data_IF_622894995353
#
_entry.id   IF_622894995353
#
_cell.length_a   1.000
_cell.length_b   1.000
_cell.length_c   1.000
_cell.angle_alpha   90.00
_cell.angle_beta   90.00
_cell.angle_gamma   90.00
#
_symmetry.space_group_name_H-M   'P 1'
#
loop_
_entity.id
_entity.type
_entity.pdbx_description
1 polymer ?
#
# COMPACT_ATOMS: atom_id res chain seq x y z
N UNK A 1 11.62 6.42 -4.01
CA UNK A 1 12.82 6.30 -3.15
C UNK A 1 13.22 4.39 -3.39
N UNK A 2 14.57 4.86 -3.54
CA UNK A 2 15.45 4.18 -3.84
C UNK A 2 15.26 2.45 -3.11
N UNK A 3 15.25 1.45 -3.13
CA UNK A 3 15.16 0.23 -2.86
C UNK A 3 16.08 -0.16 -2.44
N UNK A 4 17.42 0.22 -2.72
CA UNK A 4 18.91 0.36 -2.27
C UNK A 4 19.66 -0.20 -0.95
N UNK A 5 19.10 1.19 -0.19
CA UNK A 5 18.93 1.08 1.40
C UNK A 5 18.52 -0.06 2.34
N UNK A 6 17.98 -0.52 2.10
CA UNK A 6 17.44 -1.74 2.93
C UNK A 6 17.79 -2.91 2.69
N UNK A 7 18.15 -3.46 1.24
CA UNK A 7 18.60 -4.65 0.47
C UNK A 7 19.89 -5.24 1.23
N UNK A 8 20.70 -3.53 1.15
CA UNK A 8 22.59 -3.63 1.61
C UNK A 8 22.07 -4.14 2.99
N UNK A 9 21.56 -3.94 3.69
CA UNK A 9 21.34 -4.20 5.83
C UNK A 9 20.86 -5.73 5.69
N UNK A 10 19.94 -5.81 4.80
CA UNK A 10 19.22 -6.99 4.55
C UNK A 10 20.57 -7.96 4.04
N UNK A 11 21.11 -7.67 3.06
CA UNK A 11 22.15 -8.44 2.52
C UNK A 11 23.45 -8.77 3.41
N UNK A 12 23.83 -7.53 4.21
CA UNK A 12 24.43 -7.59 5.72
C UNK A 12 24.17 -8.26 6.43
N UNK A 13 22.74 -8.61 6.94
CA UNK A 13 21.73 -9.59 7.95
C UNK A 13 21.79 -10.86 7.49
N UNK A 14 21.68 -11.18 6.35
CA UNK A 14 21.62 -12.40 5.57
C UNK A 14 22.83 -13.05 5.36
N UNK A 15 24.15 -12.29 5.03
CA UNK A 15 25.63 -12.29 4.39
C UNK A 15 26.00 -13.05 5.55
N UNK A 16 25.86 -13.15 6.50
CA UNK A 16 26.33 -14.19 7.77
C UNK A 16 26.30 -15.91 7.32
N UNK A 17 26.63 -16.43 6.55
CA UNK A 17 26.35 -18.00 6.45
C UNK A 17 27.04 -18.69 7.65
N UNK A 18 25.94 -19.73 7.29
CA UNK A 18 26.21 -20.55 8.64
C UNK A 18 24.25 -20.74 9.76
N UNK A 19 24.18 -21.73 10.09
CA UNK A 19 23.27 -21.68 11.33
C UNK A 19 23.20 -20.75 12.28
N UNK A 20 24.45 -20.00 12.42
CA UNK A 20 24.26 -18.83 13.48
C UNK A 20 24.21 -17.69 12.99
N UNK A 21 24.21 -17.06 11.54
CA UNK A 21 24.40 -15.86 11.10
C UNK A 21 22.39 -15.99 11.11
N UNK A 22 21.52 -17.29 11.17
CA UNK A 22 19.89 -17.44 11.00
C UNK A 22 19.09 -17.15 12.18
N UNK A 23 19.81 -17.18 13.28
CA UNK A 23 19.35 -17.32 14.40
C UNK A 23 19.28 -15.99 15.32
N UNK A 24 20.54 -15.25 14.70
CA UNK A 24 21.13 -13.48 14.68
C UNK A 24 20.31 -12.79 14.33
N UNK A 25 19.63 -13.09 12.99
CA UNK A 25 18.29 -12.36 12.42
C UNK A 25 17.10 -12.34 13.10
N UNK A 26 16.84 -13.64 13.44
CA UNK A 26 15.13 -13.99 14.18
C UNK A 26 15.38 -13.54 15.62
N UNK A 27 16.90 -13.27 16.12
CA UNK A 27 16.98 -12.89 18.10
C UNK A 27 16.62 -10.89 17.46
N UNK A 28 17.45 -10.95 16.46
CA UNK A 28 17.25 -9.54 16.57
C UNK A 28 15.39 -8.80 15.72
N UNK A 29 15.26 -9.65 15.06
CA UNK A 29 13.82 -8.82 14.31
C UNK A 29 12.74 -9.23 15.93
N UNK A 30 12.74 -9.95 16.42
CA UNK A 30 12.30 -10.11 17.97
C UNK A 30 12.10 -9.81 19.05
N UNK A 31 13.62 -9.45 19.40
CA UNK A 31 14.34 -8.02 20.12
C UNK A 31 13.69 -6.85 19.48
N UNK A 32 13.60 -6.69 18.40
CA UNK A 32 13.06 -5.25 17.82
C UNK A 32 11.49 -4.99 17.79
N UNK A 33 10.87 -6.34 17.58
CA UNK A 33 9.10 -6.37 17.57
C UNK A 33 8.65 -6.54 19.38
N UNK A 34 8.99 -7.78 19.69
CA UNK A 34 9.00 -7.75 21.10
C UNK A 34 9.47 -7.23 22.57
N UNK A 35 8.69 -6.54 23.08
CA UNK A 35 8.81 -6.14 24.15
C UNK A 35 9.45 -7.25 25.23
N UNK A 36 10.08 -6.95 26.02
CA UNK A 36 11.07 -8.00 26.91
C UNK A 36 9.87 -8.38 27.87
N UNK A 37 8.68 -8.69 28.02
CA UNK A 37 7.37 -9.33 28.73
C UNK A 37 7.32 -10.33 27.72
N UNK A 38 6.61 -10.35 26.64
CA UNK A 38 6.70 -11.31 25.27
C UNK A 38 7.75 -12.11 25.15
N UNK A 39 8.89 -11.60 25.12
CA UNK A 39 9.92 -11.89 25.06
C UNK A 39 10.14 -13.48 26.18
N UNK A 40 9.99 -13.42 27.62
CA UNK A 40 9.89 -13.80 28.46
C UNK A 40 8.95 -15.06 28.45
N UNK A 41 7.30 -14.73 27.82
CA UNK A 41 6.69 -15.69 27.77
C UNK A 41 6.54 -16.77 26.67
N UNK A 42 7.86 -16.21 25.93
CA UNK A 42 7.96 -17.21 24.76
C UNK A 42 9.07 -18.12 24.78
N UNK A 43 9.99 -17.71 25.67
CA UNK A 43 11.39 -18.19 25.87
C UNK A 43 11.60 -19.33 26.85
N UNK A 44 9.97 -19.65 27.48
CA UNK A 44 9.65 -20.57 28.50
C UNK A 44 9.71 -22.02 27.76
N UNK A 45 9.86 -21.87 26.16
CA UNK A 45 9.98 -23.27 25.44
C UNK A 45 11.31 -23.79 25.41
N UNK A 46 12.04 -23.42 25.11
CA UNK A 46 13.66 -23.86 24.38
C UNK A 46 14.42 -23.24 25.46
N UNK A 47 15.25 -24.32 26.13
CA UNK A 47 16.55 -24.32 26.53
C UNK A 47 17.79 -25.13 25.83
N UNK A 48 18.56 -24.13 24.97
CA UNK A 48 20.02 -24.46 25.09
C UNK A 48 20.08 -23.62 23.47
N UNK A 49 20.88 -22.17 23.76
CA UNK A 49 21.19 -21.69 22.34
C UNK A 49 22.46 -20.87 22.83
N UNK A 50 23.67 -21.17 22.96
CA UNK A 50 25.15 -20.41 22.98
C UNK A 50 25.32 -20.30 21.51
N UNK A 51 25.92 -18.97 21.79
CA UNK A 51 27.44 -18.92 20.11
C UNK A 51 26.92 -18.63 18.81
N UNK A 52 26.50 -16.91 18.36
CA UNK A 52 26.68 -16.62 17.37
C UNK A 52 27.68 -15.36 17.64
N UNK A 53 28.26 -14.83 16.91
CA UNK A 53 29.53 -13.67 16.56
C UNK A 53 29.01 -12.99 15.77
N UNK A 54 27.81 -12.05 15.77
CA UNK A 54 28.18 -10.65 15.80
C UNK A 54 26.65 -10.46 16.90
N UNK A 55 27.02 -9.87 18.37
CA UNK A 55 25.77 -9.74 19.15
C UNK A 55 24.54 -9.04 18.64
N UNK A 56 23.31 -9.67 19.07
CA UNK A 56 22.56 -9.51 18.44
C UNK A 56 22.37 -7.91 18.53
N UNK A 57 22.80 -7.52 19.18
CA UNK A 57 22.44 -5.96 20.01
C UNK A 57 23.46 -5.10 19.21
N UNK A 58 24.02 -5.25 18.26
CA UNK A 58 24.62 -4.43 17.21
C UNK A 58 23.82 -4.26 15.90
N UNK A 59 23.08 -5.45 15.13
CA UNK A 59 21.99 -4.94 14.86
C UNK A 59 20.87 -4.61 15.01
N UNK A 60 20.50 -4.49 16.24
CA UNK A 60 19.22 -4.09 16.47
C UNK A 60 20.25 -2.24 16.96
N UNK A 61 21.05 -1.92 17.21
CA UNK A 61 21.77 -0.56 17.08
C UNK A 61 21.51 -0.20 15.63
N UNK A 62 21.97 -0.90 14.87
CA UNK A 62 22.01 -0.62 13.66
C UNK A 62 20.47 -0.19 13.03
N UNK A 63 19.33 -0.97 13.16
CA UNK A 63 18.31 -1.34 12.54
C UNK A 63 16.97 -0.28 13.14
N UNK A 64 16.98 -0.15 14.46
CA UNK A 64 16.43 0.87 15.21
C UNK A 64 16.11 2.16 14.66
N UNK A 65 17.45 2.82 14.92
CA UNK A 65 17.40 3.92 14.08
C UNK A 65 16.92 4.32 12.82
N UNK A 66 16.87 3.13 11.74
CA UNK A 66 16.10 3.49 10.87
C UNK A 66 14.37 3.44 10.78
N UNK A 67 14.23 2.00 11.23
CA UNK A 67 12.77 2.02 11.40
C UNK A 67 12.27 3.36 12.37
N UNK A 68 12.49 3.59 13.47
CA UNK A 68 11.95 4.90 13.99
C UNK A 68 12.14 6.00 13.06
N UNK A 69 13.15 6.47 12.25
CA UNK A 69 12.93 7.88 10.98
C UNK A 69 11.73 7.03 10.44
N UNK A 70 11.25 5.47 9.43
CA UNK A 70 10.53 5.29 8.81
C UNK A 70 9.22 5.46 9.32
N UNK A 71 8.89 5.31 10.67
CA UNK A 71 7.92 5.04 11.46
C UNK A 71 7.46 6.58 11.79
N UNK A 72 8.05 7.39 11.98
CA UNK A 72 8.18 8.43 12.41
C UNK A 72 7.54 9.35 10.95
N UNK A 73 8.33 9.13 9.94
CA UNK A 73 7.91 9.93 8.74
C UNK A 73 6.18 9.51 8.16
N UNK A 74 6.30 8.21 8.42
CA UNK A 74 5.29 7.52 7.89
C UNK A 74 3.90 8.47 8.24
N UNK A 75 4.05 8.51 9.78
CA UNK A 75 2.74 9.75 10.83
C UNK A 75 2.80 11.16 10.39
N UNK A 76 4.02 11.48 10.12
CA UNK A 76 3.53 12.80 9.46
C UNK A 76 3.52 13.10 7.93
N UNK A 77 4.03 12.09 7.31
CA UNK A 77 3.07 12.05 5.89
C UNK A 77 1.57 12.07 5.81
N UNK A 78 0.90 11.73 7.01
CA UNK A 78 -0.94 11.32 7.11
C UNK A 78 -1.26 12.62 7.64
N UNK A 79 -0.52 13.56 8.32
CA UNK A 79 -1.05 14.89 9.46
C UNK A 79 -1.20 15.55 8.26
N UNK A 80 -1.94 17.19 8.73
CA UNK A 80 -2.48 18.15 8.03
C UNK A 80 -1.30 19.10 7.75
N UNK A 81 -1.20 20.10 6.74
CA UNK A 81 -0.21 21.17 6.60
C UNK A 81 0.22 21.84 8.31
N UNK A 82 -1.15 22.24 8.75
CA UNK A 82 -1.00 22.91 10.46
C UNK A 82 -0.69 22.21 10.94
N UNK A 83 -0.72 20.55 11.23
CA UNK A 83 0.04 20.13 12.32
C UNK A 83 1.15 20.17 11.99
N UNK A 84 2.00 19.98 10.95
CA UNK A 84 3.16 20.03 10.65
C UNK A 84 3.72 21.02 10.89
N UNK A 85 2.90 22.23 10.78
CA UNK A 85 3.26 23.70 11.14
C UNK A 85 4.08 23.79 12.34
N UNK A 86 3.03 23.25 13.32
CA UNK A 86 2.17 23.47 14.85
C UNK A 86 4.02 22.16 15.09
N UNK A 87 3.79 21.24 14.58
CA UNK A 87 5.02 20.57 15.17
C UNK A 87 6.97 20.87 14.67
N UNK A 88 6.90 21.81 13.77
CA UNK A 88 7.96 22.20 13.62
C UNK A 88 8.55 23.38 14.30
N UNK A 89 7.45 24.27 14.80
CA UNK A 89 7.73 25.21 15.50
C UNK A 89 9.41 24.40 16.74
N UNK A 90 9.47 23.15 16.91
CA UNK A 90 10.47 23.07 18.23
C UNK A 90 11.47 22.87 17.16
N UNK A 91 11.64 23.26 16.01
CA UNK A 91 12.96 22.18 15.22
C UNK A 91 13.32 23.74 14.48
N UNK A 92 12.72 24.82 14.55
CA UNK A 92 12.99 26.24 13.79
C UNK A 92 13.93 26.81 14.73
N UNK A 93 14.98 26.21 14.06
CA UNK A 93 16.12 26.98 14.25
C UNK A 93 16.63 28.81 14.15
N UNK A 94 16.64 29.53 14.94
CA UNK A 94 16.94 31.07 14.84
C UNK A 94 17.84 31.08 14.02
N UNK A 95 18.70 30.40 13.48
CA UNK A 95 19.88 30.92 12.66
C UNK A 95 19.65 30.55 11.20
N UNK A 96 18.47 30.09 10.50
CA UNK A 96 17.99 30.29 9.22
C UNK A 96 17.10 31.74 8.62
N UNK A 97 17.65 32.63 9.29
CA UNK A 97 16.78 34.14 8.38
C UNK A 97 16.45 34.19 6.94
N UNK A 98 17.66 33.19 6.63
CA UNK A 98 17.57 32.56 4.78
C UNK A 98 16.66 31.61 4.63
N UNK A 99 16.24 30.99 5.32
CA UNK A 99 14.70 30.39 5.00
C UNK A 99 13.12 30.66 5.42
N UNK A 100 13.07 31.70 5.71
CA UNK A 100 12.00 32.65 6.39
C UNK A 100 11.04 32.60 5.26
N UNK A 101 11.28 32.65 3.59
CA UNK A 101 11.15 32.93 2.70
C UNK A 101 10.74 31.58 1.73
N UNK A 102 10.93 30.95 2.38
CA UNK A 102 10.52 29.51 1.57
C UNK A 102 9.05 29.21 1.73
N UNK A 103 8.41 28.87 0.79
CA UNK A 103 6.95 28.46 1.25
C UNK A 103 7.29 26.72 1.68
N UNK A 104 7.23 27.01 3.21
CA UNK A 104 6.94 25.54 4.23
C UNK A 104 6.18 24.35 3.18
N UNK A 105 6.41 24.14 2.31
CA UNK A 105 5.90 22.73 1.35
C UNK A 105 5.70 21.32 2.47
N UNK A 106 4.74 20.74 2.25
CA UNK A 106 4.58 19.80 3.18
C UNK A 106 6.11 18.66 3.61
N UNK A 107 6.16 18.55 2.18
CA UNK A 107 7.73 17.59 2.01
C UNK A 107 8.58 18.11 2.51
N UNK A 108 8.80 19.60 2.50
CA UNK A 108 9.89 19.88 3.35
C UNK A 108 9.78 19.82 5.03
N UNK A 109 8.65 20.29 5.56
CA UNK A 109 8.53 20.40 7.26
C UNK A 109 8.58 18.93 7.09
N UNK A 110 7.69 17.61 6.67
CA UNK A 110 7.82 16.04 7.22
C UNK A 110 9.44 15.72 6.87
N UNK A 111 10.58 16.63 6.37
CA UNK A 111 11.52 16.46 6.26
C UNK A 111 12.64 16.31 7.50
N UNK A 112 12.18 18.02 7.46
CA UNK A 112 12.72 18.77 8.80
C UNK A 112 12.73 18.06 9.97
N UNK A 113 11.34 17.53 10.28
CA UNK A 113 10.91 16.90 11.50
C UNK A 113 11.31 15.68 11.22
N UNK A 114 11.03 14.99 10.72
CA UNK A 114 11.88 13.44 10.81
C UNK A 114 13.07 13.56 11.16
N UNK A 115 14.00 14.49 10.75
CA UNK A 115 15.30 14.77 10.87
C UNK A 115 15.45 15.19 12.62
N UNK A 116 15.02 15.73 12.91
CA UNK A 116 14.52 16.70 14.43
C UNK A 116 14.38 15.35 15.33
N UNK A 117 13.23 15.04 14.80
CA UNK A 117 12.88 13.55 16.20
C UNK A 117 13.79 12.78 16.49
N UNK A 118 14.23 12.49 14.80
CA UNK A 118 15.07 11.04 14.38
C UNK A 118 16.20 11.24 15.76
N UNK A 119 16.90 12.48 16.14
CA UNK A 119 18.29 12.57 16.55
C UNK A 119 17.87 12.37 17.85
N UNK A 120 16.79 12.79 18.74
CA UNK A 120 16.74 12.63 19.83
C UNK A 120 15.05 11.87 19.92
N UNK A 121 14.66 10.48 19.78
CA UNK A 121 13.35 9.87 19.34
C UNK A 121 13.17 9.47 21.06
N UNK A 122 13.51 8.75 21.75
CA UNK A 122 12.82 8.55 22.92
C UNK A 122 12.98 10.29 23.84
N UNK A 123 13.84 10.67 23.57
CA UNK A 123 13.49 12.14 24.48
C UNK A 123 12.31 13.36 23.58
N UNK A 124 12.33 13.22 22.42
CA UNK A 124 11.21 14.15 22.04
C UNK A 124 9.63 13.84 22.30
N UNK A 125 9.53 12.23 22.57
CA UNK A 125 8.31 11.88 22.88
C UNK A 125 7.91 11.67 24.29
N UNK A 126 9.06 11.45 25.10
CA UNK A 126 8.96 12.30 26.75
C UNK A 126 8.54 13.23 26.93
N UNK A 127 9.01 14.22 26.38
CA UNK A 127 8.75 15.70 26.49
C UNK A 127 7.28 16.21 25.85
N UNK A 128 6.90 15.38 24.77
CA UNK A 128 6.09 15.40 24.29
C UNK A 128 4.21 16.08 24.81
N UNK A 129 4.15 17.07 24.91
CA UNK A 129 2.52 18.10 26.06
C UNK A 129 2.32 18.75 25.16
N UNK A 130 1.06 19.13 25.27
CA UNK A 130 -0.03 20.09 25.03
C UNK A 130 -0.32 19.71 23.59
N UNK A 131 -0.88 20.40 22.49
CA UNK A 131 -1.61 20.33 21.01
C UNK A 131 -0.91 19.69 20.41
N UNK A 132 0.55 19.15 20.42
CA UNK A 132 1.69 18.35 19.89
C UNK A 132 1.54 16.83 20.58
N UNK A 133 0.91 16.61 21.50
CA UNK A 133 0.94 15.33 22.33
C UNK A 133 -0.90 14.72 21.22
N UNK A 134 -1.86 15.59 21.13
CA UNK A 134 -2.83 15.56 20.95
C UNK A 134 -3.07 15.19 19.03
N UNK A 135 -2.05 15.99 18.71
CA UNK A 135 -1.82 15.61 17.01
C UNK A 135 -1.26 14.33 16.98
N UNK A 136 -0.59 13.68 17.58
CA UNK A 136 0.25 12.32 17.49
C UNK A 136 -0.68 11.53 17.58
N UNK A 137 -1.87 11.74 19.28
CA UNK A 137 -2.85 10.77 20.01
C UNK A 137 -3.94 10.79 18.57
N UNK A 138 -4.08 11.84 18.09
CA UNK A 138 -5.64 11.45 16.66
C UNK A 138 -4.91 10.43 15.55
N UNK A 139 -3.80 10.12 15.48
CA UNK A 139 -3.55 9.14 14.86
C UNK A 139 -2.93 7.84 15.16
N UNK A 140 -2.94 7.78 16.60
CA UNK A 140 -2.59 6.44 17.35
C UNK A 140 -3.71 5.78 17.46
N UNK A 141 -3.77 4.80 17.70
CA UNK A 141 -5.64 3.96 17.78
C UNK A 141 -4.98 4.02 19.80
N UNK A 142 -3.72 4.17 20.42
CA UNK A 142 -3.55 4.44 21.46
C UNK A 142 -3.48 5.55 22.10
N UNK A 143 -4.60 6.07 22.78
CA UNK A 143 -5.08 7.32 24.06
C UNK A 143 -3.49 7.77 24.53
N UNK A 144 -2.70 6.77 24.63
CA UNK A 144 -1.38 6.87 26.04
C UNK A 144 -0.31 7.23 25.59
N UNK A 145 0.14 8.60 25.50
CA UNK A 145 2.05 8.93 25.16
C UNK A 145 2.76 7.47 25.42
N UNK A 146 3.23 7.26 25.86
CA UNK A 146 4.37 5.62 26.05
C UNK A 146 3.80 5.41 25.14
N UNK A 147 2.79 4.84 24.61
CA UNK A 147 1.94 3.98 23.80
C UNK A 147 2.43 4.48 22.19
N UNK A 148 2.69 5.84 22.34
CA UNK A 148 2.77 6.59 20.69
C UNK A 148 4.38 5.80 20.29
N UNK A 149 5.09 5.76 21.29
CA UNK A 149 6.57 5.28 20.52
C UNK A 149 6.37 3.77 19.72
N UNK A 150 5.94 3.16 20.82
CA UNK A 150 5.33 1.40 20.63
C UNK A 150 5.00 1.29 19.00
N UNK A 151 3.61 2.09 18.48
CA UNK A 151 3.35 2.23 17.81
C UNK A 151 4.18 2.88 16.21
N UNK A 152 4.89 3.81 16.48
CA UNK A 152 5.06 4.15 15.59
C UNK A 152 6.34 3.14 15.16
N UNK A 153 7.46 2.58 16.01
CA UNK A 153 8.30 2.00 15.88
C UNK A 153 7.50 0.51 15.39
N UNK A 154 6.95 0.38 15.86
CA UNK A 154 5.90 -0.93 14.57
C UNK A 154 5.57 -1.14 13.75
N UNK A 155 4.89 0.46 13.52
CA UNK A 155 4.79 1.17 11.68
C UNK A 155 5.55 1.27 10.99
N UNK A 156 7.16 1.71 11.63
CA UNK A 156 8.66 1.74 11.14
C UNK A 156 8.86 0.14 10.73
N UNK A 157 8.27 -1.17 11.80
CA UNK A 157 8.67 -2.09 11.21
C UNK A 157 8.16 -2.63 9.93
N UNK A 158 6.57 -2.53 10.03
CA UNK A 158 6.02 -2.91 9.14
C UNK A 158 5.98 -2.18 7.78
N UNK A 159 6.33 -1.33 7.36
CA UNK A 159 6.82 -0.46 6.42
C UNK A 159 8.23 -1.01 5.77
N UNK A 160 9.24 -1.60 7.07
CA UNK A 160 10.84 -2.06 6.40
C UNK A 160 10.54 -3.66 5.84
N UNK A 161 9.46 -4.48 6.85
CA UNK A 161 9.67 -5.52 6.27
C UNK A 161 8.32 -5.36 4.87
N UNK A 162 7.44 -4.67 4.85
CA UNK A 162 7.14 -5.03 3.09
C UNK A 162 8.01 -4.22 2.03
N UNK A 163 9.14 -3.37 2.73
CA UNK A 163 10.07 -3.15 1.58
C UNK A 163 11.08 -4.29 1.68
N UNK A 164 11.07 -6.11 1.81
CA UNK A 164 11.70 -6.76 1.77
C UNK A 164 11.60 -7.85 1.11
N UNK A 165 11.93 -8.19 0.20
CA UNK A 165 11.67 -9.59 -0.86
C UNK A 165 11.07 -10.60 -0.33
N UNK A 166 10.05 -10.58 -0.99
CA UNK A 166 9.41 -12.13 -0.95
C UNK A 166 10.08 -13.29 -0.79
N UNK A 167 11.17 -13.36 -1.43
CA UNK A 167 12.01 -14.61 -1.13
C UNK A 167 12.35 -14.73 0.25
N UNK A 168 12.87 -13.30 0.67
CA UNK A 168 13.79 -13.09 2.25
C UNK A 168 12.27 -13.63 3.28
N UNK A 169 11.11 -12.82 2.98
CA UNK A 169 10.56 -12.93 3.81
C UNK A 169 9.52 -14.26 4.17
N UNK A 170 9.81 -14.87 3.05
CA UNK A 170 8.93 -16.26 3.17
C UNK A 170 10.49 -17.21 3.89
N UNK A 171 11.59 -16.90 3.41
CA UNK A 171 12.36 -17.32 4.75
C UNK A 171 12.26 -17.26 5.68
N UNK A 172 12.15 -16.05 6.11
CA UNK A 172 12.11 -15.34 7.71
C UNK A 172 10.90 -16.46 8.13
N UNK A 173 9.57 -16.05 7.62
CA UNK A 173 8.50 -17.18 7.98
C UNK A 173 8.51 -18.70 8.41
N UNK A 174 9.51 -18.95 7.12
CA UNK A 174 10.45 -21.13 7.73
C UNK A 174 10.75 -20.78 8.71
N UNK A 175 11.58 -20.29 9.21
CA UNK A 175 12.60 -19.89 10.41
C UNK A 175 11.78 -19.82 11.74
N UNK A 176 10.69 -18.74 11.56
CA UNK A 176 9.67 -18.71 12.78
C UNK A 176 8.66 -19.73 13.02
N UNK A 177 8.80 -20.88 12.06
CA UNK A 177 7.99 -22.01 11.85
C UNK A 177 6.37 -21.41 11.40
N UNK A 178 6.74 -20.81 10.45
CA UNK A 178 5.07 -20.00 9.99
C UNK A 178 5.22 -20.45 8.40
N UNK A 179 4.22 -22.17 8.67
CA UNK A 179 3.39 -22.45 7.61
C UNK A 179 2.60 -21.12 6.54
N UNK A 180 2.48 -20.46 6.18
CA UNK A 180 2.31 -19.10 4.85
C UNK A 180 1.92 -19.83 3.66
N UNK A 181 0.61 -20.18 3.74
CA UNK A 181 0.10 -20.89 2.33
C UNK A 181 0.38 -20.45 1.40
N UNK A 182 0.52 -18.74 1.03
CA UNK A 182 0.58 -18.12 -0.07
C UNK A 182 2.06 -17.20 -0.16
N UNK A 183 2.27 -16.96 -1.43
CA UNK A 183 3.29 -15.68 -1.46
C UNK A 183 3.19 -14.45 -1.02
N UNK A 184 2.15 -14.06 -0.62
CA UNK A 184 1.40 -12.55 -0.26
C UNK A 184 1.90 -12.12 0.66
N UNK A 185 2.82 -10.97 0.75
CA UNK A 185 4.05 -10.35 1.44
C UNK A 185 3.10 -9.52 2.51
N UNK A 186 1.72 -9.59 2.27
CA UNK A 186 1.23 -9.15 3.64
C UNK A 186 0.66 -10.15 4.81
N UNK A 187 0.73 -10.98 4.15
CA UNK A 187 0.23 -12.42 4.75
C UNK A 187 1.59 -12.51 5.94
N UNK A 188 2.72 -12.42 5.11
CA UNK A 188 4.09 -12.84 5.38
C UNK A 188 4.34 -11.49 6.62
N UNK A 189 4.19 -10.27 6.57
CA UNK A 189 4.67 -9.38 7.02
C UNK A 189 3.72 -9.58 8.77
N UNK A 190 2.39 -9.30 8.37
CA UNK A 190 1.32 -9.75 9.63
C UNK A 190 2.01 -11.05 10.25
N UNK A 191 2.51 -12.22 9.67
CA UNK A 191 2.26 -13.67 10.56
C UNK A 191 3.43 -13.27 11.37
N UNK A 192 4.77 -12.18 11.00
CA UNK A 192 6.32 -12.20 11.55
C UNK A 192 5.73 -11.18 12.80
N UNK A 193 4.71 -9.89 12.58
CA UNK A 193 4.67 -9.34 13.56
C UNK A 193 4.07 -9.87 14.29
N UNK A 194 2.12 -10.67 14.20
CA UNK A 194 1.76 -11.02 14.95
C UNK A 194 1.77 -12.16 15.77
N UNK A 195 3.32 -12.79 15.07
CA UNK A 195 3.78 -14.08 15.72
C UNK A 195 2.56 -15.46 15.41
N UNK A 196 1.64 -14.72 14.45
CA UNK A 196 0.47 -16.01 14.19
C UNK A 196 0.32 -15.89 12.61
N UNK A 197 -0.08 -17.20 12.06
CA UNK A 197 -0.26 -16.56 10.54
C UNK A 197 -2.32 -16.75 10.64
N UNK A 198 -2.31 -15.88 9.70
CA UNK A 198 -3.74 -15.12 9.81
C UNK A 198 -4.53 -16.10 8.73
N UNK A 199 -5.81 -16.78 9.50
CA UNK A 199 -6.66 -17.31 8.90
C UNK A 199 -7.15 -17.06 7.66
N UNK A 200 -6.82 -18.16 6.61
CA UNK A 200 -7.44 -18.06 5.63
C UNK A 200 -8.66 -17.22 5.24
N UNK A 201 -8.77 -16.30 5.01
CA UNK A 201 -10.18 -15.70 4.89
C UNK A 201 -10.76 -16.34 3.49
N UNK A 202 -11.98 -17.51 4.04
CA UNK A 202 -12.33 -18.00 3.20
C UNK A 202 -13.16 -17.34 2.00
N UNK A 203 -12.86 -16.95 1.06
CA UNK A 203 -13.54 -16.19 -0.28
C UNK A 203 -14.90 -16.65 -0.30
N UNK A 204 -15.49 -15.52 0.17
CA UNK A 204 -17.35 -15.99 0.28
C UNK A 204 -17.54 -16.42 -0.79
N UNK A 205 -18.44 -17.99 -0.40
CA UNK A 205 -18.36 -18.39 -2.09
C UNK A 205 -19.08 -17.99 -3.01
N UNK A 206 -18.61 -18.13 -4.17
CA UNK A 206 -18.98 -17.56 -5.11
C UNK A 206 -20.28 -18.01 -5.61
N UNK A 207 -21.41 -17.01 -4.84
CA UNK A 207 -23.08 -16.84 -4.67
C UNK A 207 -23.17 -17.69 -6.88
N UNK A 208 -23.63 -19.05 -6.47
CA UNK A 208 -23.67 -19.61 -8.31
C UNK A 208 -24.99 -18.62 -8.57
N UNK A 209 -24.60 -17.83 -8.87
CA UNK A 209 -26.34 -17.26 -9.75
C UNK A 209 -26.80 -17.91 -10.45
N UNK A 210 -27.71 -18.86 -10.16
CA UNK A 210 -28.71 -19.82 -11.19
C UNK A 210 -29.45 -19.09 -11.99
N UNK A 211 -28.91 -18.89 -13.55
CA UNK A 211 -29.78 -17.77 -14.16
C UNK A 211 -31.18 -19.55 -15.10
N UNK A 212 -32.08 -18.50 -15.22
CA UNK A 212 -33.22 -19.16 -15.53
C UNK A 212 -32.80 -19.59 -17.02
N UNK A 213 -33.12 -20.79 -17.71
CA UNK A 213 -33.05 -21.27 -19.37
C UNK A 213 -33.86 -20.60 -20.01
N UNK A 214 -35.19 -20.09 -19.58
CA UNK A 214 -35.88 -19.79 -20.44
C UNK A 214 -36.33 -18.15 -20.26
N UNK A 215 -37.07 -17.31 -21.38
CA UNK A 215 -37.25 -16.08 -21.03
C UNK A 215 -38.64 -16.16 -20.90
N UNK A 216 -38.81 -15.46 -19.43
CA UNK A 216 -39.93 -15.59 -18.67
C UNK A 216 -40.59 -13.96 -18.86
N UNK A 217 -41.84 -13.92 -19.17
CA UNK A 217 -42.36 -12.70 -19.43
C UNK A 217 -42.51 -11.93 -18.02
N UNK A 218 -42.35 -10.19 -18.87
CA UNK A 218 -41.37 -9.49 -17.41
C UNK A 218 -42.99 -8.96 -16.30
N UNK A 219 -42.79 -10.06 -15.45
CA UNK A 219 -44.06 -9.86 -14.50
C UNK A 219 -43.26 -9.61 -12.92
N UNK A 220 -44.12 -9.42 -12.02
CA UNK A 220 -43.40 -9.19 -10.40
C UNK A 220 -42.98 -10.71 -10.04
N UNK A 221 -41.33 -10.42 -9.33
CA UNK A 221 -40.98 -11.75 -8.94
C UNK A 221 -39.97 -11.98 -10.08
N UNK A 222 -39.75 -11.74 -11.05
CA UNK A 222 -38.01 -11.88 -11.46
C UNK A 222 -37.18 -11.17 -10.61
N UNK A 223 -36.11 -11.88 -10.58
CA UNK A 223 -34.43 -11.23 -10.43
C UNK A 223 -33.94 -10.72 -11.89
N UNK A 224 -32.90 -9.67 -11.27
CA UNK A 224 -32.35 -8.76 -11.97
C UNK A 224 -31.11 -9.67 -13.51
N UNK A 225 -31.30 -10.95 -12.90
CA UNK A 225 -30.07 -11.42 -13.68
C UNK A 225 -30.62 -12.49 -14.74
N UNK A 226 -32.00 -12.59 -14.48
CA UNK A 226 -33.04 -13.00 -15.31
C UNK A 226 -33.17 -12.44 -16.37
N UNK A 227 -33.08 -10.98 -16.37
CA UNK A 227 -34.07 -10.31 -17.36
C UNK A 227 -32.74 -9.61 -17.80
N UNK A 228 -31.80 -9.44 -17.33
CA UNK A 228 -30.49 -9.09 -17.88
C UNK A 228 -29.98 -9.95 -19.22
N UNK A 229 -29.78 -11.78 -18.91
CA UNK A 229 -29.86 -12.77 -19.53
C UNK A 229 -30.68 -12.30 -21.02
N UNK A 230 -32.12 -12.61 -20.37
CA UNK A 230 -32.92 -13.09 -21.97
C UNK A 230 -33.99 -11.99 -22.49
N UNK A 231 -33.47 -10.44 -21.97
CA UNK A 231 -33.85 -9.69 -22.91
C UNK A 231 -32.75 -8.74 -23.44
N UNK A 232 -33.18 -7.85 -24.78
CA UNK A 232 -32.47 -7.08 -25.14
C UNK A 232 -33.11 -5.45 -25.34
N UNK A 233 -31.79 -4.72 -25.25
CA UNK A 233 -31.91 -3.65 -25.01
C UNK A 233 -33.33 -2.85 -24.92
N UNK A 234 -33.62 -2.81 -26.48
CA UNK A 234 -35.04 -2.78 -27.25
C UNK A 234 -36.28 -2.95 -26.82
N UNK A 235 -35.84 -4.55 -26.41
CA UNK A 235 -37.38 -4.61 -25.80
C UNK A 235 -37.58 -4.24 -23.96
N UNK A 236 -36.54 -4.25 -23.62
CA UNK A 236 -37.13 -3.43 -22.59
C UNK A 236 -37.39 -1.50 -22.47
N UNK A 237 -36.89 -0.78 -23.35
CA UNK A 237 -37.09 0.53 -24.31
C UNK A 237 -39.00 -0.04 -24.22
N UNK A 238 -39.00 -0.95 -25.30
CA UNK A 238 -40.62 -1.37 -25.76
C UNK A 238 -41.54 -1.51 -24.58
N UNK A 239 -41.27 -2.25 -23.60
CA UNK A 239 -41.87 -2.71 -22.24
C UNK A 239 -42.29 -1.18 -21.30
N UNK A 240 -40.99 -0.57 -21.38
CA UNK A 240 -40.49 0.91 -20.54
C UNK A 240 -42.02 2.52 -20.98
N UNK A 241 -41.99 2.00 -22.50
CA UNK A 241 -43.04 2.64 -22.96
C UNK A 241 -44.11 2.34 -23.35
N UNK A 242 -44.91 1.19 -23.06
CA UNK A 242 -45.92 0.64 -23.03
C UNK A 242 -46.33 1.07 -21.87
N UNK A 243 -45.70 1.13 -20.15
CA UNK A 243 -45.82 1.39 -19.20
C UNK A 243 -45.60 2.46 -18.79
N UNK A 244 -45.24 3.55 -19.83
CA UNK A 244 -45.08 5.21 -19.23
C UNK A 244 -43.94 5.78 -18.58
N UNK A 245 -43.13 4.51 -18.58
CA UNK A 245 -41.23 4.69 -17.68
C UNK A 245 -40.71 5.47 -18.73
N UNK A 246 -39.41 6.18 -17.93
CA UNK A 246 -38.72 6.88 -18.88
C UNK A 246 -37.17 5.60 -19.38
N UNK A 247 -37.39 6.16 -20.52
CA UNK A 247 -36.71 5.35 -22.05
C UNK A 247 -34.94 4.99 -21.56
N UNK A 248 -34.93 6.43 -21.55
CA UNK A 248 -33.14 6.33 -21.23
C UNK A 248 -32.00 6.09 -20.52
N UNK A 249 -30.98 5.23 -20.76
CA UNK A 249 -30.48 5.36 -19.59
C UNK A 249 -29.53 3.90 -19.73
N UNK A 250 -28.44 3.84 -19.05
CA UNK A 250 -27.83 2.17 -19.57
C UNK A 250 -28.38 1.10 -19.12
N UNK A 251 -28.49 -0.22 -20.06
CA UNK A 251 -28.99 -1.53 -19.46
C UNK A 251 -29.50 -1.83 -18.28
N UNK A 252 -28.95 -1.35 -17.52
CA UNK A 252 -29.08 -1.93 -16.29
C UNK A 252 -30.14 -1.08 -15.31
N UNK A 253 -29.31 0.50 -15.88
CA UNK A 253 -30.75 1.53 -14.62
C UNK A 253 -32.09 1.11 -15.69
N UNK A 254 -31.93 0.59 -16.97
CA UNK A 254 -33.71 0.16 -16.94
C UNK A 254 -33.97 -0.94 -16.66
N UNK A 255 -33.73 -2.14 -16.51
CA UNK A 255 -33.49 -3.27 -15.63
C UNK A 255 -34.30 -3.01 -14.53
N UNK A 256 -33.31 -2.20 -13.35
CA UNK A 256 -33.51 -2.05 -11.92
C UNK A 256 -35.28 -0.96 -12.07
N UNK A 257 -35.36 -0.02 -12.66
CA UNK A 257 -36.62 0.72 -13.37
C UNK A 257 -37.45 -0.12 -13.40
N UNK A 258 -37.54 -1.34 -14.25
CA UNK A 258 -38.49 -2.26 -14.43
C UNK A 258 -38.57 -2.77 -12.97
N UNK A 259 -37.81 -3.45 -12.50
CA UNK A 259 -37.81 -4.42 -10.73
C UNK A 259 -38.66 -3.10 -9.98
N UNK A 260 -38.34 -2.18 -10.13
CA UNK A 260 -38.63 -1.50 -9.11
C UNK A 260 -40.03 -0.95 -9.53
N UNK A 261 -40.57 -0.94 -10.27
CA UNK A 261 -42.12 -0.83 -11.48
C UNK A 261 -42.86 -2.11 -11.00
N UNK A 262 -42.23 -2.84 -11.52
CA UNK A 262 -42.99 -4.42 -10.89
C UNK A 262 -43.07 -4.87 -9.79
N UNK A 263 -41.91 -5.03 -8.83
CA UNK A 263 -42.27 -5.25 -7.27
C UNK A 263 -43.28 -4.25 -6.47
N UNK A 264 -43.01 -2.57 -6.54
CA UNK A 264 -44.01 -1.70 -5.96
C UNK A 264 -44.73 -0.69 -6.89
N UNK A 265 -45.01 -1.08 -8.34
CA UNK A 265 -46.15 -0.07 -8.90
C UNK A 265 -45.73 1.27 -8.54
N UNK A 266 -44.57 1.52 -8.60
CA UNK A 266 -44.44 3.15 -8.39
C UNK A 266 -44.00 3.41 -10.29
N UNK A 267 -44.51 4.29 -11.51
CA UNK A 267 -44.02 4.93 -12.07
C UNK A 267 -43.00 6.06 -11.67
N UNK A 268 -41.73 6.44 -11.84
CA UNK A 268 -41.04 7.22 -12.08
C UNK A 268 -41.70 8.61 -12.64
N UNK A 269 -42.58 9.28 -11.67
CA UNK A 269 -42.17 11.06 -12.63
C UNK A 269 -41.47 11.63 -13.02
N UNK A 270 -41.39 11.55 -14.16
CA UNK A 270 -40.35 12.49 -14.67
C UNK A 270 -39.63 13.49 -14.13
N UNK A 271 -39.03 13.71 -13.42
CA UNK A 271 -38.33 15.49 -12.58
C UNK A 271 -38.28 16.21 -14.19
N UNK A 272 -38.47 16.86 -14.25
CA UNK A 272 -38.28 18.47 -14.86
C UNK A 272 -38.90 18.46 -16.10
N UNK A 273 -40.02 19.41 -16.68
CA UNK A 273 -39.74 20.51 -17.65
C UNK A 273 -39.28 21.53 -16.75
N UNK A 274 -38.33 22.21 -17.42
CA UNK A 274 -38.32 24.04 -17.07
C UNK A 274 -39.19 24.54 -17.79
N UNK A 275 -39.80 25.30 -17.15
CA UNK A 275 -40.46 26.24 -17.57
C UNK A 275 -39.71 27.72 -18.05
N UNK A 276 -39.47 27.97 -18.89
CA UNK A 276 -38.97 29.06 -19.36
C UNK A 276 -39.96 30.03 -18.81
N UNK A 277 -39.75 31.00 -18.04
CA UNK A 277 -40.12 32.04 -18.18
C UNK A 277 -39.26 33.52 -17.77
N UNK A 278 -39.07 33.97 -18.78
CA UNK A 278 -38.39 35.50 -19.08
C UNK A 278 -39.44 36.26 -18.70
N UNK A 279 -39.82 37.46 -18.01
CA UNK A 279 -38.66 38.74 -17.86
C UNK A 279 -38.65 39.59 -16.73
N UNK A 280 -37.96 39.99 -15.83
CA UNK A 280 -37.59 41.64 -15.73
C UNK A 280 -36.31 42.16 -15.49
N UNK A 281 -36.51 43.41 -16.47
CA UNK A 281 -35.23 43.96 -16.40
C UNK A 281 -34.88 44.86 -15.24
N UNK A 282 -33.81 45.06 -14.56
CA UNK A 282 -33.47 46.84 -14.49
C UNK A 282 -31.90 46.73 -14.35
N UNK A 283 -31.41 47.89 -14.50
CA UNK A 283 -30.07 48.38 -14.75
C UNK A 283 -29.47 48.93 -12.84
N UNK A 284 -28.14 48.83 -13.65
CA UNK A 284 -27.12 49.76 -12.95
C UNK A 284 -26.05 49.53 -12.66
N UNK A 285 -25.04 49.81 -13.84
CA UNK A 285 -23.76 51.02 -14.09
C UNK A 285 -22.35 50.45 -12.97
N UNK A 286 -21.78 50.26 -13.46
CA UNK A 286 -20.58 51.43 -13.79
C UNK A 286 -19.48 51.32 -12.40
N UNK A 287 -18.02 50.87 -12.49
CA UNK A 287 -17.05 51.47 -12.66
C UNK A 287 -16.20 50.59 -13.07
N UNK A 288 -15.33 50.21 -14.49
CA UNK A 288 -13.64 51.15 -14.91
C UNK A 288 -13.05 50.89 -13.48
N UNK A 289 -11.69 50.29 -14.07
CA UNK A 289 -10.98 50.62 -15.46
C UNK A 289 -9.63 49.30 -15.00
N UNK A 290 -8.96 49.10 -15.93
CA UNK A 290 -7.61 49.32 -16.23
C UNK A 290 -6.65 47.69 -15.63
N UNK A 291 -5.38 47.47 -15.76
CA UNK A 291 -5.13 47.91 -17.35
C UNK A 291 -3.68 46.76 -17.24
N UNK A 292 -3.03 46.63 -18.38
CA UNK A 292 -1.87 46.28 -18.42
C UNK A 292 -1.07 44.61 -18.80
N UNK A 293 -1.53 43.83 -19.43
CA UNK A 293 -0.54 43.34 -20.91
C UNK A 293 0.49 42.59 -20.06
N UNK A 294 0.91 41.35 -20.88
CA UNK A 294 1.17 40.81 -21.85
C UNK A 294 2.79 41.21 -21.68
N UNK A 295 3.20 40.03 -22.56
CA UNK A 295 4.57 39.44 -23.28
C UNK A 295 5.10 38.64 -22.00
N UNK A 296 5.56 37.06 -22.29
CA UNK A 296 6.62 36.38 -23.52
C UNK A 296 7.94 36.58 -22.68
N UNK A 297 9.30 35.60 -23.14
CA UNK A 297 10.15 35.49 -23.48
C UNK A 297 10.74 34.54 -22.26
N UNK A 298 11.08 33.32 -22.03
CA UNK A 298 11.96 32.64 -22.97
C UNK A 298 13.31 31.95 -22.11
N UNK A 299 13.47 31.22 -21.77
CA UNK A 299 14.80 30.21 -21.67
C UNK A 299 16.25 31.35 -20.86
N UNK A 300 16.00 30.81 -19.46
CA UNK A 300 17.82 30.21 -19.55
C UNK A 300 18.34 28.79 -18.62
N UNK A 301 19.15 28.50 -19.40
CA UNK A 301 19.51 26.97 -18.57
C UNK A 301 20.47 27.28 -17.66
N UNK A 302 20.51 26.28 -16.53
CA UNK A 302 22.09 25.95 -15.75
C UNK A 302 21.84 24.59 -15.40
N UNK A 303 22.61 23.60 -16.19
CA UNK A 303 22.63 22.54 -15.69
C UNK A 303 24.35 22.61 -15.79
N UNK A 304 25.09 22.80 -14.09
CA UNK A 304 26.30 22.52 -14.13
C UNK A 304 26.91 21.12 -14.70
N UNK A 305 27.72 21.13 -16.08
CA UNK A 305 28.47 19.78 -16.08
C UNK A 305 29.41 19.51 -15.26
N UNK A 306 30.07 18.93 -14.75
CA UNK A 306 31.17 18.53 -13.65
C UNK A 306 32.10 17.40 -14.46
N UNK A 307 32.90 17.93 -15.27
CA UNK A 307 34.09 17.66 -15.93
C UNK A 307 34.76 15.92 -14.96
N UNK A 308 34.49 15.19 -15.70
CA UNK A 308 35.49 13.70 -15.36
C UNK A 308 36.87 13.46 -16.53
N UNK A 309 38.01 13.82 -16.47
CA UNK A 309 39.24 13.55 -17.32
C UNK A 309 38.86 12.22 -18.22
N UNK A 310 39.30 12.26 -19.25
CA UNK A 310 39.67 10.77 -20.08
C UNK A 310 40.85 10.67 -20.19
N UNK A 311 41.26 9.26 -20.13
CA UNK A 311 42.77 8.79 -20.15
C UNK A 311 42.26 7.25 -20.87
N UNK A 312 41.89 6.97 -22.09
CA UNK A 312 42.82 5.97 -23.04
C UNK A 312 43.44 4.50 -22.45
N UNK A 313 42.85 3.82 -23.14
CA UNK A 313 43.67 2.16 -23.70
C UNK A 313 42.51 1.55 -24.42
N UNK A 314 42.74 1.81 -26.02
CA UNK A 314 42.10 1.69 -27.49
C UNK A 314 42.20 -0.01 -27.25
N UNK A 315 41.85 -1.09 -27.92
CA UNK A 315 41.85 -1.88 -28.54
C UNK A 315 40.75 -2.56 -29.40
N UNK A 316 40.92 -2.21 -30.52
CA UNK A 316 39.43 -3.45 -31.64
C UNK A 316 39.87 -3.83 -32.56
N UNK A 317 39.82 -4.73 -33.27
CA UNK A 317 38.09 -4.94 -33.53
C UNK A 317 38.27 -6.75 -34.03
N UNK A 318 36.92 -7.51 -33.42
CA UNK A 318 36.79 -8.47 -34.92
C UNK A 318 35.10 -8.94 -34.49
N UNK A 319 34.43 -9.02 -35.89
CA UNK A 319 33.20 -9.14 -36.42
C UNK A 319 32.60 -10.36 -35.71
N UNK A 320 31.36 -10.64 -35.54
CA UNK A 320 30.34 -11.06 -35.91
C UNK A 320 30.00 -12.46 -35.42
N UNK A 321 29.09 -13.64 -35.98
CA UNK A 321 27.42 -13.35 -36.00
C UNK A 321 26.65 -13.86 -35.19
N UNK A 322 25.38 -13.73 -35.00
CA UNK A 322 23.78 -14.00 -34.69
C UNK A 322 24.01 -15.57 -34.80
N UNK A 323 23.66 -16.69 -33.60
CA UNK A 323 22.97 -17.23 -33.81
C UNK A 323 21.93 -17.60 -32.38
N UNK A 324 20.27 -17.65 -32.62
CA UNK A 324 19.33 -18.22 -31.65
C UNK A 324 19.39 -19.43 -31.32
N UNK A 325 19.05 -20.01 -30.36
CA UNK A 325 19.06 -21.58 -30.10
C UNK A 325 17.47 -21.93 -30.29
N UNK A 326 17.34 -23.16 -31.17
CA UNK A 326 15.96 -23.81 -31.15
C UNK A 326 16.07 -24.85 -30.18
N UNK A 327 14.17 -24.40 -30.16
CA UNK A 327 13.46 -25.15 -29.32
C UNK A 327 13.64 -26.33 -29.73
N UNK A 328 14.54 -27.49 -28.77
CA UNK A 328 13.81 -28.75 -28.60
C UNK A 328 13.06 -29.42 -27.94
N UNK A 329 12.07 -29.92 -28.67
CA UNK A 329 11.34 -30.83 -28.11
C UNK A 329 11.39 -32.24 -27.43
N UNK A 330 11.40 -32.62 -26.41
CA UNK A 330 11.88 -34.39 -26.39
C UNK A 330 10.16 -35.05 -25.89
N UNK A 331 10.13 -36.10 -26.60
CA UNK A 331 9.14 -37.10 -26.28
C UNK A 331 8.80 -37.26 -25.12
N UNK A 332 7.83 -37.56 -24.69
CA UNK A 332 7.44 -38.10 -23.99
C UNK A 332 7.72 -39.79 -24.31
N UNK A 333 8.03 -40.74 -23.00
CA UNK A 333 7.90 -41.72 -22.91
C UNK A 333 7.25 -42.21 -21.57
N UNK A 334 6.16 -43.01 -21.43
CA UNK A 334 5.27 -43.52 -20.15
C UNK A 334 6.11 -44.32 -19.80
N UNK A 335 6.51 -45.08 -18.44
CA UNK A 335 6.99 -46.19 -17.85
C UNK A 335 5.16 -47.16 -17.72
N UNK A 336 5.55 -48.14 -18.30
CA UNK A 336 4.40 -49.42 -17.92
C UNK A 336 3.92 -49.79 -16.21
N UNK A 337 2.79 -50.21 -16.27
CA UNK A 337 2.72 -50.82 -14.66
C UNK A 337 3.43 -52.13 -14.45
N UNK A 338 3.87 -51.93 -12.85
CA UNK A 338 4.71 -53.58 -12.91
C UNK A 338 3.21 -54.37 -12.44
N UNK A 339 3.29 -55.64 -12.44
CA UNK A 339 2.36 -56.58 -11.99
C UNK A 339 2.90 -56.90 -10.07
N UNK A 340 1.64 -56.91 -9.07
CA UNK A 340 1.98 -57.44 -7.77
C UNK A 340 1.83 -58.81 -8.16
N UNK A 341 3.25 -59.38 -7.57
CA UNK A 341 3.60 -60.44 -6.88
C UNK A 341 2.74 -61.33 -5.65
N UNK A 342 1.25 -61.86 -5.46
CA UNK A 342 1.24 -62.76 -3.93
C UNK A 342 2.20 -63.42 -3.78
N UNK A 343 1.91 -63.43 -2.93
CA UNK A 343 3.37 -64.51 -1.32
C UNK A 343 2.08 -64.69 -0.32
N UNK A 344 1.41 -66.27 -1.12
CA UNK A 344 0.85 -67.12 0.17
C UNK A 344 1.82 -68.25 0.42
N UNK A 345 2.17 -67.91 1.87
CA UNK A 345 2.16 -69.02 2.19
C UNK A 345 2.10 -68.71 3.82
#
# INVERSE_FOLDING_TARGET
>A
MSYLGSSKIIKKLCGIEGADGKKALQKTIISVIYTEKQIIEKNQCDKKYENISAPTTELVALLTPYVKKIGVKSYLEQMSQVDLSTLYEDFNDEESEKEKDKKKNKVFLVRKITSGITEDFDGYFTNLKGDKLKIFLQLTASQLSPKIIEEITLVGVEIFLFNVQTATLKYICEKLGYVVPNNNPNVMVTSILTGAVPAKKEAPAKKVITFSKKKLPLKKGLRYHDIFQHYYVEELQSFCREEGLKISGTKKEVINRILNFLNHGIAEIPKGKKVDDAEEEEETKEVAQEAVTDEEDEDDAELEEVEVPETVAEVAPAKSPKSTPKRQTSKIVAPSPSKPKKSTK
#
